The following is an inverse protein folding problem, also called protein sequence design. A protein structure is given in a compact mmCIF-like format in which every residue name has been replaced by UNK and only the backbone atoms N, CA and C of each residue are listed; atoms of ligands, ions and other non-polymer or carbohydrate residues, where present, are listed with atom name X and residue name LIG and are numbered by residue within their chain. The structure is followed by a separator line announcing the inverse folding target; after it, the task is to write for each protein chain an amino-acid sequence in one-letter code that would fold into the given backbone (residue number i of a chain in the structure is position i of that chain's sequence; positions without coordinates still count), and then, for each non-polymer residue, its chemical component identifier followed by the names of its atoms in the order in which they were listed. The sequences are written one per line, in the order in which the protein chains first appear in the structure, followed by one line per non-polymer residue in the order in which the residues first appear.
data_IF_840583890151
#
_entry.id   IF_840583890151
#
_cell.length_a   1.000
_cell.length_b   1.000
_cell.length_c   1.000
_cell.angle_alpha   90.00
_cell.angle_beta   90.00
_cell.angle_gamma   90.00
#
_symmetry.space_group_name_H-M   'P 1'
#
loop_
_entity.id
_entity.type
_entity.pdbx_description
1 polymer ?
#
# COMPACT_ATOMS: atom_id res chain seq x y z
N UNK A 1 -45.56 -43.53 -0.28
CA UNK A 1 -44.75 -44.89 0.45
C UNK A 1 -43.31 -45.28 -1.31
N UNK A 2 -42.41 -45.31 -1.28
CA UNK A 2 -41.32 -45.58 -0.44
C UNK A 2 -40.36 -44.15 -0.65
N UNK A 3 -40.08 -43.86 1.15
CA UNK A 3 -38.66 -43.00 1.38
C UNK A 3 -37.39 -44.24 1.56
N UNK A 4 -35.88 -43.71 1.05
CA UNK A 4 -35.17 -44.14 1.17
C UNK A 4 -34.12 -42.54 1.37
N UNK A 5 -33.12 -42.94 2.58
CA UNK A 5 -32.34 -42.01 3.60
C UNK A 5 -31.49 -42.11 3.09
N UNK A 6 -30.19 -40.47 2.83
CA UNK A 6 -29.03 -40.14 3.05
C UNK A 6 -28.32 -40.77 3.54
N UNK A 7 -26.55 -41.35 2.70
CA UNK A 7 -25.23 -40.54 3.52
C UNK A 7 -24.52 -40.88 2.58
N UNK A 8 -23.66 -40.06 2.80
CA UNK A 8 -22.18 -40.29 2.83
C UNK A 8 -21.26 -39.11 3.02
N UNK A 9 -20.35 -39.24 3.83
CA UNK A 9 -19.17 -37.93 4.22
C UNK A 9 -18.03 -37.80 3.51
N UNK A 10 -17.09 -36.93 3.65
CA UNK A 10 -17.14 -35.52 4.01
C UNK A 10 -16.54 -34.17 2.87
N UNK A 11 -16.06 -33.29 3.39
CA UNK A 11 -15.67 -32.21 4.41
C UNK A 11 -16.15 -30.99 4.07
N UNK A 12 -16.25 -30.18 5.19
CA UNK A 12 -16.66 -28.66 4.85
C UNK A 12 -15.72 -27.81 4.30
N UNK A 13 -15.99 -27.21 2.99
CA UNK A 13 -15.19 -26.28 2.68
C UNK A 13 -14.99 -25.22 2.92
N UNK A 14 -14.22 -25.19 4.30
CA UNK A 14 -13.70 -24.05 4.69
C UNK A 14 -12.51 -23.52 3.74
N UNK A 15 -13.39 -22.47 2.63
CA UNK A 15 -11.85 -21.27 2.08
C UNK A 15 -11.27 -20.37 3.43
N UNK A 16 -10.36 -21.21 4.09
CA UNK A 16 -9.79 -20.33 5.04
C UNK A 16 -9.01 -19.04 4.46
N UNK A 17 -9.64 -18.06 4.42
CA UNK A 17 -9.42 -16.61 4.00
C UNK A 17 -7.69 -16.88 4.11
N UNK A 18 -7.25 -16.62 2.39
CA UNK A 18 -5.87 -16.39 2.73
C UNK A 18 -5.50 -14.85 3.04
N UNK A 19 -4.55 -14.63 4.52
CA UNK A 19 -4.28 -13.56 4.87
C UNK A 19 -2.93 -13.19 3.84
N UNK A 20 -3.11 -11.86 3.98
CA UNK A 20 -1.98 -11.35 2.90
C UNK A 20 -1.11 -9.92 3.62
N UNK A 21 0.15 -9.83 2.87
CA UNK A 21 0.80 -8.68 3.42
C UNK A 21 1.02 -8.30 1.97
N UNK A 22 0.81 -6.90 1.75
CA UNK A 22 0.69 -6.09 0.62
C UNK A 22 1.76 -5.07 0.69
N UNK A 23 3.07 -5.34 0.09
CA UNK A 23 3.93 -4.15 0.00
C UNK A 23 4.08 -3.01 -1.28
N UNK A 24 3.25 -1.56 -0.74
CA UNK A 24 3.41 -0.77 -2.16
C UNK A 24 5.02 -0.09 -2.44
N UNK A 25 5.11 0.12 -3.83
CA UNK A 25 6.80 0.21 -3.85
C UNK A 25 6.30 1.02 -4.74
N UNK A 26 6.74 2.72 -4.97
CA UNK A 26 6.79 3.63 -5.80
C UNK A 26 7.20 5.30 -5.40
N UNK A 27 6.82 6.14 -6.58
CA UNK A 27 7.75 7.00 -6.04
C UNK A 27 5.99 7.80 -4.81
N UNK A 28 6.72 9.12 -4.55
CA UNK A 28 5.83 9.83 -3.73
C UNK A 28 4.72 10.27 -4.84
N UNK A 29 3.33 10.66 -4.54
CA UNK A 29 2.47 11.03 -5.23
C UNK A 29 1.66 9.96 -6.16
N UNK A 30 2.63 8.78 -6.43
CA UNK A 30 2.56 7.95 -7.95
C UNK A 30 0.46 7.50 -7.69
N UNK A 31 -0.10 8.08 -7.03
CA UNK A 31 -1.62 7.04 -7.13
C UNK A 31 -1.39 6.23 -6.17
N UNK A 32 -0.31 5.43 -5.31
CA UNK A 32 -0.23 4.38 -4.20
C UNK A 32 -1.58 4.54 -3.00
N UNK A 33 -1.87 5.23 -2.70
CA UNK A 33 -2.85 5.82 -1.12
C UNK A 33 -4.32 5.33 -1.98
N UNK A 34 -4.42 6.15 -3.08
CA UNK A 34 -5.93 6.08 -3.67
C UNK A 34 -6.13 4.46 -4.17
N UNK A 35 -4.99 3.78 -4.90
CA UNK A 35 -5.56 2.78 -5.30
C UNK A 35 -5.20 1.77 -3.88
N UNK A 36 -4.76 1.93 -2.76
CA UNK A 36 -5.05 1.07 -1.60
C UNK A 36 -6.46 1.23 -1.18
N UNK A 37 -6.97 2.74 -1.12
CA UNK A 37 -8.24 2.68 -0.79
C UNK A 37 -9.50 1.80 -1.31
N UNK A 38 -8.90 2.22 -2.43
CA UNK A 38 -9.86 1.50 -4.05
C UNK A 38 -9.78 0.21 -3.51
N UNK A 39 -9.04 -0.41 -3.69
CA UNK A 39 -8.96 -2.39 -3.66
C UNK A 39 -8.52 -2.81 -2.29
N UNK A 40 -7.78 -2.05 -1.33
CA UNK A 40 -7.81 -2.55 0.08
C UNK A 40 -8.62 -1.76 1.55
N UNK A 41 -9.37 -1.34 1.06
CA UNK A 41 -9.76 -0.23 2.30
C UNK A 41 -10.87 -1.49 2.86
N UNK A 42 -11.36 -2.07 2.31
CA UNK A 42 -12.27 -3.09 3.42
C UNK A 42 -12.04 -4.85 3.36
N UNK A 43 -10.92 -5.08 3.04
CA UNK A 43 -10.05 -6.20 3.11
C UNK A 43 -8.53 -6.23 3.74
N UNK A 44 -7.98 -5.29 4.22
CA UNK A 44 -6.71 -4.78 4.46
C UNK A 44 -6.66 -3.69 5.86
N UNK A 45 -5.78 -3.91 6.53
CA UNK A 45 -5.56 -2.86 7.33
C UNK A 45 -4.24 -1.92 6.81
N UNK A 46 -4.61 -0.80 6.72
CA UNK A 46 -3.88 0.22 6.09
C UNK A 46 -2.93 0.59 6.74
N UNK A 47 -1.56 0.65 6.42
CA UNK A 47 -0.24 1.21 7.51
C UNK A 47 0.71 2.07 6.19
N UNK A 48 0.83 3.33 7.06
CA UNK A 48 1.47 4.17 6.26
C UNK A 48 2.49 4.69 7.22
N UNK A 49 3.77 3.94 7.19
CA UNK A 49 5.18 4.52 8.57
C UNK A 49 5.21 6.10 8.15
N UNK A 50 5.05 7.04 6.81
CA UNK A 50 5.59 7.79 7.05
C UNK A 50 4.12 9.04 7.48
N UNK A 51 2.81 8.58 7.71
CA UNK A 51 2.29 9.04 9.04
C UNK A 51 2.16 8.26 10.36
N UNK A 52 2.81 7.26 10.46
CA UNK A 52 2.88 7.20 11.92
C UNK A 52 4.15 7.80 12.58
N UNK A 53 5.16 8.06 11.87
CA UNK A 53 6.64 8.69 12.48
C UNK A 53 6.18 10.03 12.37
N UNK A 54 5.18 10.82 11.11
CA UNK A 54 4.89 12.24 11.86
C UNK A 54 4.06 12.51 12.75
N UNK A 55 3.38 11.46 13.87
CA UNK A 55 2.26 11.36 15.00
C UNK A 55 3.09 11.09 16.18
N UNK A 56 4.00 10.00 15.90
CA UNK A 56 4.77 9.81 16.81
C UNK A 56 6.27 9.71 17.00
N UNK A 57 7.18 10.99 16.93
CA UNK A 57 8.50 11.17 16.41
C UNK A 57 9.27 9.60 17.11
N UNK A 58 8.31 8.83 18.54
CA UNK A 58 9.30 8.19 19.43
C UNK A 58 8.88 6.51 18.80
N UNK A 59 7.86 6.43 17.35
CA UNK A 59 7.14 5.55 16.97
C UNK A 59 8.99 4.46 15.72
N UNK A 60 9.69 3.62 16.24
CA UNK A 60 10.84 2.96 15.68
C UNK A 60 10.36 2.42 14.74
N UNK A 61 11.00 1.79 13.58
CA UNK A 61 11.07 1.25 12.59
C UNK A 61 10.41 -0.45 13.48
N UNK A 62 11.42 -0.84 14.62
CA UNK A 62 10.67 -1.98 15.02
C UNK A 62 9.27 -1.86 15.88
N UNK A 63 9.18 -0.91 16.16
CA UNK A 63 7.37 -0.77 16.90
C UNK A 63 6.17 -1.00 15.60
N UNK A 64 6.99 -0.75 14.11
CA UNK A 64 6.06 -0.86 12.93
C UNK A 64 6.27 -2.21 12.79
N UNK A 65 7.46 -2.95 12.50
CA UNK A 65 7.66 -4.20 12.04
C UNK A 65 6.98 -5.05 13.09
N UNK A 66 6.61 -4.92 14.65
CA UNK A 66 6.16 -5.63 15.64
C UNK A 66 4.75 -5.15 15.37
N UNK A 67 3.89 -4.23 15.13
CA UNK A 67 2.28 -4.12 14.63
C UNK A 67 2.02 -4.90 13.45
N UNK A 68 3.12 -4.71 12.40
CA UNK A 68 2.87 -5.42 11.21
C UNK A 68 2.30 -6.94 11.05
N UNK A 69 3.43 -7.71 12.44
CA UNK A 69 3.27 -8.83 12.62
C UNK A 69 2.11 -9.09 13.40
N UNK A 70 1.74 -8.09 14.51
CA UNK A 70 0.68 -8.37 15.28
C UNK A 70 -0.43 -8.59 14.79
N UNK A 71 -0.73 -7.54 13.98
CA UNK A 71 -1.74 -7.72 12.86
C UNK A 71 -1.87 -9.08 11.72
N UNK A 72 -0.99 -9.69 11.36
CA UNK A 72 -0.70 -10.74 10.73
C UNK A 72 -1.12 -11.97 11.02
N UNK A 73 -0.64 -11.97 12.30
CA UNK A 73 -0.89 -13.24 13.60
C UNK A 73 -2.36 -13.11 14.20
N UNK A 74 -2.96 -11.93 13.96
CA UNK A 74 -4.79 -11.90 14.63
C UNK A 74 -5.45 -12.32 13.46
N UNK A 75 -5.04 -12.60 11.91
CA UNK A 75 -4.99 -12.97 10.47
C UNK A 75 -5.99 -11.81 10.06
N UNK A 76 -5.69 -10.99 10.20
CA UNK A 76 -5.99 -9.46 9.19
C UNK A 76 -4.49 -9.18 8.63
N UNK A 77 -4.87 -9.12 6.93
CA UNK A 77 -4.19 -8.61 6.33
C UNK A 77 -4.06 -7.36 6.33
N UNK A 78 -2.78 -6.76 6.02
CA UNK A 78 -1.60 -5.26 5.98
C UNK A 78 -1.75 -5.08 4.55
N UNK A 79 -1.91 -3.57 4.49
CA UNK A 79 -0.89 -3.08 3.44
C UNK A 79 0.00 -1.90 3.60
N UNK A 80 1.26 -1.72 3.63
CA UNK A 80 2.44 -0.94 3.58
C UNK A 80 2.22 0.60 2.54
N UNK A 81 1.60 1.40 2.78
CA UNK A 81 1.39 2.20 2.11
C UNK A 81 2.66 3.49 2.56
N UNK A 82 3.88 3.23 1.62
CA UNK A 82 4.74 4.01 1.94
C UNK A 82 5.60 3.76 0.28
N UNK A 83 6.73 4.44 0.03
CA UNK A 83 7.27 4.97 -1.00
C UNK A 83 8.14 3.43 -1.32
N UNK A 84 8.40 2.93 0.07
CA UNK A 84 9.47 1.73 0.30
C UNK A 84 10.74 1.71 -0.75
N UNK A 85 11.47 2.19 -1.44
CA UNK A 85 12.51 2.63 -2.01
C UNK A 85 13.70 1.42 -1.72
N UNK A 86 14.23 1.35 -0.73
CA UNK A 86 15.53 0.46 -0.53
C UNK A 86 15.29 -0.45 0.03
N UNK A 87 15.94 -1.99 -0.42
CA UNK A 87 15.98 -3.45 -0.21
C UNK A 87 15.91 -3.68 1.02
N UNK A 88 16.83 -3.21 2.22
CA UNK A 88 17.17 -3.36 3.37
C UNK A 88 15.33 -2.70 4.54
N UNK A 89 14.64 -1.80 3.79
CA UNK A 89 13.69 -1.59 4.85
C UNK A 89 12.28 -2.42 4.03
N UNK A 90 12.70 -3.18 2.87
CA UNK A 90 11.55 -4.16 2.73
C UNK A 90 11.54 -5.49 2.96
N UNK A 91 13.25 -5.86 2.79
CA UNK A 91 14.23 -7.21 3.76
C UNK A 91 13.56 -6.96 5.18
N UNK A 92 13.75 -6.20 6.01
CA UNK A 92 13.45 -6.16 7.34
C UNK A 92 11.68 -6.40 7.47
N UNK A 93 10.86 -6.05 7.03
CA UNK A 93 9.66 -6.27 6.81
C UNK A 93 9.66 -8.24 6.71
N UNK A 94 10.31 -8.38 5.38
CA UNK A 94 9.84 -9.94 4.91
C UNK A 94 10.43 -11.17 6.45
N UNK A 95 11.68 -10.43 6.73
CA UNK A 95 12.72 -11.20 7.62
C UNK A 95 11.53 -11.09 9.41
N UNK A 96 11.19 -10.26 9.59
CA UNK A 96 10.32 -10.13 10.70
C UNK A 96 9.06 -10.94 10.50
N UNK A 97 8.34 -10.98 9.43
CA UNK A 97 7.26 -11.82 8.88
C UNK A 97 7.53 -13.48 9.25
N UNK A 98 8.83 -13.75 8.40
CA UNK A 98 9.29 -15.09 8.17
C UNK A 98 9.50 -15.41 9.39
N UNK A 99 9.99 -14.40 10.58
CA UNK A 99 10.11 -15.04 12.24
C UNK A 99 8.72 -14.89 12.69
N UNK A 100 7.84 -14.39 12.49
CA UNK A 100 6.58 -14.18 12.97
C UNK A 100 6.35 -15.66 12.87
N UNK A 101 6.20 -15.91 11.33
CA UNK A 101 5.47 -17.56 10.70
C UNK A 101 6.10 -19.07 11.11
N UNK A 102 7.28 -18.31 11.53
CA UNK A 102 8.73 -19.55 11.88
C UNK A 102 7.58 -20.10 13.43
N UNK A 103 7.72 -18.94 14.38
CA UNK A 103 7.21 -18.76 15.73
C UNK A 103 5.97 -19.02 15.83
N UNK A 104 5.15 -18.45 15.20
CA UNK A 104 3.49 -18.27 15.30
C UNK A 104 2.39 -19.39 14.82
N UNK A 105 3.35 -19.64 13.72
CA UNK A 105 2.50 -20.59 12.94
C UNK A 105 1.21 -20.51 11.87
N UNK A 106 1.49 -19.16 11.82
CA UNK A 106 1.44 -18.29 10.26
C UNK A 106 1.20 -19.54 8.86
N UNK A 107 -0.19 -20.30 9.10
CA UNK A 107 -0.45 -20.94 8.02
C UNK A 107 -0.91 -19.92 6.66
N UNK A 108 -0.83 -20.09 5.57
CA UNK A 108 -1.58 -19.28 4.46
C UNK A 108 -1.23 -17.79 4.20
N UNK A 109 -0.02 -16.95 4.54
CA UNK A 109 0.08 -16.00 4.62
C UNK A 109 0.87 -16.10 2.62
N UNK A 110 0.46 -15.19 2.09
CA UNK A 110 0.78 -14.61 0.90
C UNK A 110 1.65 -13.11 0.91
N UNK A 111 2.87 -13.25 -0.08
CA UNK A 111 3.47 -11.79 0.60
C UNK A 111 3.65 -11.35 -1.30
N UNK A 112 3.27 -10.21 -1.46
CA UNK A 112 2.55 -9.55 -2.60
C UNK A 112 3.28 -7.96 -2.67
N UNK A 113 3.89 -7.63 -3.78
CA UNK A 113 4.79 -6.08 -3.68
C UNK A 113 3.47 -5.79 -4.75
N UNK A 114 3.29 -4.48 -4.98
CA UNK A 114 2.56 -3.85 -6.16
C UNK A 114 3.67 -2.40 -6.24
N UNK A 115 4.17 -2.43 -7.73
CA UNK A 115 4.49 -1.77 -8.10
C UNK A 115 4.04 -0.42 -8.93
N UNK A 116 4.25 0.67 -8.47
CA UNK A 116 3.54 2.04 -8.97
C UNK A 116 4.42 2.73 -10.37
N UNK A 117 3.86 2.91 -11.55
CA UNK A 117 4.77 2.95 -12.75
C UNK A 117 3.72 4.53 -13.10
N UNK A 118 4.05 6.00 -12.83
CA UNK A 118 3.40 6.79 -13.12
C UNK A 118 3.87 7.04 -14.98
N UNK A 119 2.92 7.03 -15.97
CA UNK A 119 2.84 7.38 -17.14
C UNK A 119 3.56 8.22 -17.79
N UNK A 120 3.21 10.04 -16.63
CA UNK A 120 4.04 10.85 -17.37
C UNK A 120 5.25 10.73 -16.21
N UNK A 121 5.77 10.32 -15.88
CA UNK A 121 6.75 9.80 -14.85
C UNK A 121 7.13 10.70 -13.77
N UNK A 122 8.34 11.80 -13.74
CA UNK A 122 8.38 12.47 -12.64
C UNK A 122 7.35 13.77 -12.62
N UNK A 123 7.30 14.20 -14.31
CA UNK A 123 6.49 14.94 -14.35
C UNK A 123 5.01 14.80 -13.60
N UNK A 124 4.36 13.96 -13.52
CA UNK A 124 2.99 13.72 -13.23
C UNK A 124 3.14 13.44 -11.72
N UNK A 125 4.19 13.34 -10.85
CA UNK A 125 4.49 13.40 -9.54
C UNK A 125 4.82 14.98 -9.12
N UNK A 126 5.23 15.60 -9.88
CA UNK A 126 5.45 17.18 -9.77
C UNK A 126 4.17 17.86 -9.73
N UNK A 127 3.11 17.30 -10.67
CA UNK A 127 2.18 17.98 -10.77
C UNK A 127 1.02 17.74 -9.57
N UNK A 128 1.03 16.39 -9.43
CA UNK A 128 0.16 15.78 -8.17
C UNK A 128 0.91 16.81 -6.56
N UNK A 129 2.06 16.76 -6.61
CA UNK A 129 2.19 17.78 -5.63
C UNK A 129 1.57 18.74 -5.35
N UNK A 130 2.07 19.77 -6.67
CA UNK A 130 0.96 20.96 -7.13
C UNK A 130 0.09 20.79 -6.73
N UNK A 131 -0.91 19.90 -7.34
CA UNK A 131 -2.14 19.90 -7.11
C UNK A 131 -2.89 19.58 -5.52
N UNK A 132 -2.11 18.67 -4.77
CA UNK A 132 -2.40 18.72 -3.66
C UNK A 132 -2.08 19.59 -2.92
N UNK A 133 -1.22 20.30 -2.85
CA UNK A 133 -0.73 21.53 -1.71
C UNK A 133 -1.54 22.75 -2.31
N UNK A 134 -2.27 23.24 -3.54
CA UNK A 134 -3.27 23.74 -3.89
C UNK A 134 -4.81 23.15 -3.34
N UNK A 135 -4.73 21.90 -3.33
CA UNK A 135 -6.45 21.72 -2.79
C UNK A 135 -5.90 21.73 -1.21
N UNK A 136 -4.45 21.60 -0.67
CA UNK A 136 -4.16 22.08 0.61
C UNK A 136 -4.99 23.23 1.22
N UNK A 137 -4.63 24.48 0.28
CA UNK A 137 -4.28 25.70 0.52
C UNK A 137 -5.83 26.56 0.39
N UNK A 138 -7.26 25.82 -0.52
CA UNK A 138 -8.06 26.01 -0.61
C UNK A 138 -9.25 25.22 0.29
N UNK A 139 -8.96 24.15 1.49
CA UNK A 139 -9.50 23.73 2.10
C UNK A 139 -9.74 24.37 3.45
N UNK A 140 -11.04 24.90 3.84
CA UNK A 140 -11.73 25.96 4.84
C UNK A 140 -11.59 24.79 6.03
N UNK A 141 -10.81 23.44 6.25
CA UNK A 141 -11.09 22.06 7.39
C UNK A 141 -9.76 22.50 8.19
N UNK A 142 -10.07 23.05 9.24
CA UNK A 142 -8.34 23.74 9.94
C UNK A 142 -8.35 21.68 10.74
N UNK A 143 -8.83 20.80 10.18
CA UNK A 143 -8.50 19.09 10.67
C UNK A 143 -8.14 18.20 9.87
N UNK A 144 -7.58 18.69 8.66
CA UNK A 144 -6.83 17.91 7.65
C UNK A 144 -5.60 18.27 7.94
N UNK A 145 -4.95 17.00 8.09
CA UNK A 145 -3.52 16.74 8.23
C UNK A 145 -2.86 17.90 7.38
N UNK A 146 -1.68 18.60 8.09
CA UNK A 146 -0.74 19.25 7.22
C UNK A 146 -0.06 18.82 5.92
N UNK A 147 -0.70 18.99 4.84
CA UNK A 147 0.43 18.62 3.53
C UNK A 147 1.58 18.89 3.78
N UNK A 148 2.26 18.57 3.25
CA UNK A 148 3.51 19.00 3.48
C UNK A 148 4.50 18.47 1.65
N UNK A 149 4.67 19.48 0.98
CA UNK A 149 4.90 19.53 0.20
C UNK A 149 5.95 18.88 -0.51
N UNK A 150 6.37 18.11 -1.03
CA UNK A 150 7.69 17.44 -1.41
C UNK A 150 8.59 18.72 -2.16
N UNK A 151 9.69 18.75 -2.24
CA UNK A 151 10.61 19.23 -2.99
C UNK A 151 11.14 18.80 -3.93
N UNK A 152 11.44 19.10 -5.04
CA UNK A 152 11.25 18.45 -7.08
C UNK A 152 12.52 17.46 -6.53
N UNK A 153 13.96 18.03 -5.48
CA UNK A 153 15.02 16.92 -5.41
C UNK A 153 14.49 15.91 -4.89
N UNK A 154 13.49 16.02 -3.91
CA UNK A 154 13.10 14.46 -3.14
C UNK A 154 12.47 13.76 -4.54
N UNK A 155 11.82 14.51 -5.69
CA UNK A 155 11.52 13.61 -6.94
C UNK A 155 12.71 12.86 -7.48
N UNK A 156 13.14 14.19 -7.98
CA UNK A 156 14.87 13.38 -8.87
C UNK A 156 15.21 12.60 -7.94
N UNK A 157 15.74 12.46 -6.18
CA UNK A 157 16.30 11.40 -5.81
C UNK A 157 15.43 9.73 -5.80
N UNK A 158 14.01 10.41 -6.10
CA UNK A 158 13.11 8.59 -6.41
C UNK A 158 13.60 8.26 -7.98
N UNK A 159 13.69 9.07 -9.00
CA UNK A 159 13.36 9.18 -10.61
C UNK A 159 14.88 8.93 -10.65
N UNK A 160 16.09 9.59 -10.11
CA UNK A 160 17.86 9.46 -10.92
C UNK A 160 18.71 8.74 -9.47
N UNK A 161 18.19 8.66 -8.38
CA UNK A 161 19.14 8.28 -7.36
C UNK A 161 18.69 6.49 -7.16
N UNK A 162 19.50 5.75 -6.31
CA UNK A 162 19.03 4.31 -5.66
C UNK A 162 18.14 3.76 -5.46
N UNK A 163 17.12 3.49 -6.58
CA UNK A 163 15.66 3.23 -6.31
C UNK A 163 15.76 1.66 -6.80
N UNK A 164 15.78 0.70 -6.26
CA UNK A 164 15.82 -0.97 -6.55
C UNK A 164 14.22 -1.10 -6.28
N UNK A 165 13.68 -1.72 -7.68
CA UNK A 165 12.57 -2.41 -7.00
C UNK A 165 12.24 -3.60 -6.28
N UNK A 166 11.00 -4.10 -6.04
CA UNK A 166 11.30 -5.30 -5.37
C UNK A 166 11.03 -6.35 -6.34
N UNK A 167 12.13 -7.25 -5.71
CA UNK A 167 12.33 -8.75 -6.38
C UNK A 167 11.76 -9.93 -6.08
N UNK A 168 11.60 -11.11 -6.43
CA UNK A 168 11.51 -12.36 -6.06
C UNK A 168 12.53 -13.06 -5.37
N UNK A 169 13.95 -12.95 -5.52
CA UNK A 169 14.82 -12.92 -4.51
C UNK A 169 14.95 -12.62 -3.12
N UNK A 170 14.06 -11.14 -2.53
CA UNK A 170 13.76 -11.01 -1.32
C UNK A 170 12.81 -11.83 -0.44
N UNK A 171 11.68 -12.59 -1.67
CA UNK A 171 10.93 -13.49 -0.59
C UNK A 171 9.71 -13.01 -0.86
N UNK A 172 9.40 -12.24 -2.07
CA UNK A 172 8.03 -11.72 -2.44
C UNK A 172 7.21 -13.11 -2.90
N UNK A 173 5.82 -13.49 -3.02
CA UNK A 173 5.38 -14.60 -3.72
C UNK A 173 4.72 -13.74 -4.79
N UNK A 174 4.39 -13.23 -5.04
CA UNK A 174 3.63 -12.09 -6.31
C UNK A 174 4.52 -10.57 -6.25
N UNK A 175 5.02 -10.04 -7.40
CA UNK A 175 5.14 -8.81 -8.18
C UNK A 175 4.11 -8.12 -9.27
N UNK A 176 3.50 -7.31 -8.49
CA UNK A 176 2.40 -6.76 -9.46
C UNK A 176 3.05 -5.02 -9.83
N UNK A 177 2.60 -4.81 -11.61
CA UNK A 177 3.27 -3.43 -11.70
C UNK A 177 1.66 -2.79 -12.33
N UNK A 178 1.53 -1.69 -11.69
CA UNK A 178 0.63 -1.11 -12.24
C UNK A 178 0.42 0.16 -12.55
N UNK A 179 0.47 0.74 -13.72
CA UNK A 179 1.06 1.69 -14.45
C UNK A 179 -0.19 2.93 -13.87
N UNK A 180 -0.15 4.24 -13.23
CA UNK A 180 -0.92 5.15 -12.72
C UNK A 180 -1.56 6.42 -13.62
N UNK A 181 -2.16 7.16 -13.79
CA UNK A 181 -2.32 7.77 -14.46
C UNK A 181 -2.23 9.23 -13.51
N UNK A 182 -2.28 10.42 -14.01
CA UNK A 182 -2.61 12.09 -13.13
C UNK A 182 -4.55 11.59 -12.76
N UNK A 183 -5.28 11.44 -11.26
CA UNK A 183 -6.44 11.39 -11.36
C UNK A 183 -6.52 12.90 -10.50
N UNK A 184 -7.39 14.04 -11.11
CA UNK A 184 -8.11 14.91 -10.61
C UNK A 184 -9.37 14.73 -10.08
N UNK A 185 -9.24 14.68 -8.23
CA UNK A 185 -10.45 14.42 -7.94
C UNK A 185 -11.22 15.53 -7.91
N UNK A 186 -11.82 15.88 -8.95
CA UNK A 186 -12.71 17.09 -9.05
C UNK A 186 -14.00 16.62 -9.99
N UNK A 187 -14.85 16.71 -8.90
CA UNK A 187 -16.06 15.65 -9.40
C UNK A 187 -17.04 16.77 -9.84
N UNK A 188 -16.95 18.17 -9.87
CA UNK A 188 -17.31 18.67 -11.01
C UNK A 188 -17.27 18.91 -12.31
N UNK A 189 -18.32 18.14 -13.05
CA UNK A 189 -18.67 17.96 -14.46
C UNK A 189 -18.07 19.35 -14.83
N UNK A 190 -16.61 19.71 -15.19
CA UNK A 190 -16.28 20.63 -16.32
C UNK A 190 -17.09 20.59 -17.73
N UNK A 191 -18.66 20.85 -17.61
CA UNK A 191 -19.18 21.67 -18.84
C UNK A 191 -18.32 22.72 -19.62
N UNK A 192 -16.77 22.96 -19.80
CA UNK A 192 -16.18 23.68 -20.56
C UNK A 192 -15.70 22.91 -21.74
N UNK A 193 -16.35 23.77 -22.97
CA UNK A 193 -16.46 23.54 -23.98
C UNK A 193 -15.69 24.28 -24.41
N UNK A 194 -14.58 23.34 -24.37
CA UNK A 194 -12.47 24.43 -24.96
C UNK A 194 -12.43 24.63 -26.08
N UNK A 195 -13.24 26.01 -26.56
CA UNK A 195 -12.82 27.10 -27.83
C UNK A 195 -11.38 26.91 -27.89
N UNK A 196 -10.71 25.71 -28.57
CA UNK A 196 -9.69 26.00 -29.53
C UNK A 196 -9.93 25.71 -30.87
#
# INVERSE_FOLDING_TARGET
KVTIEQTSLCPPQTNKKQVEFVLLYGPPLSGKSFYSKQHYENTHIRISPSELFKQDENFSFHRLTALVTEHLIQNKSVVIDDENRLPRTRMSYLKAIKEAQNKKKLENLRLSAVCFQPLGGINQCLWANEWAYAEHLTSSDSKEKQFQPKSSSEFEEWFHGDNHPPTKQEGFDEILSVRTKIHCNHTEKLATEALF
#
